data_IF_454098821247
#
_entry.id   IF_454098821247
#
_cell.length_a   1.000
_cell.length_b   1.000
_cell.length_c   1.000
_cell.angle_alpha   90.00
_cell.angle_beta   90.00
_cell.angle_gamma   90.00
#
_symmetry.space_group_name_H-M   'P 1'
#
loop_
_entity.id
_entity.type
_entity.pdbx_description
1 polymer ?
#
# COMPACT_ATOMS: atom_id res chain seq x y z
N UNK A 1 40.25 -29.27 -31.75
CA UNK A 1 39.03 -29.92 -31.97
C UNK A 1 39.32 -31.26 -32.67
N UNK A 2 38.27 -32.30 -32.06
CA UNK A 2 38.68 -33.73 -32.92
C UNK A 2 38.60 -33.51 -34.46
N UNK A 3 38.26 -33.19 -34.97
CA UNK A 3 37.81 -32.72 -36.28
C UNK A 3 39.41 -31.83 -36.99
N UNK A 4 39.98 -31.63 -36.24
CA UNK A 4 41.65 -31.17 -36.95
C UNK A 4 42.99 -32.26 -36.31
N UNK A 5 42.49 -33.09 -35.61
CA UNK A 5 43.51 -34.04 -35.22
C UNK A 5 43.30 -35.51 -36.19
N UNK A 6 42.38 -35.53 -37.07
CA UNK A 6 42.83 -36.69 -38.22
C UNK A 6 42.01 -38.03 -37.35
N UNK A 7 41.78 -37.91 -36.09
CA UNK A 7 41.21 -39.29 -35.13
C UNK A 7 39.93 -39.85 -35.81
N UNK A 8 40.15 -40.99 -36.35
CA UNK A 8 38.53 -42.06 -36.58
C UNK A 8 37.95 -42.08 -35.70
N UNK A 9 36.17 -41.75 -36.58
CA UNK A 9 35.29 -41.36 -35.76
C UNK A 9 35.18 -39.59 -34.99
N UNK A 10 36.07 -39.00 -35.66
CA UNK A 10 35.77 -37.50 -34.83
C UNK A 10 34.43 -36.90 -35.16
N UNK A 11 33.53 -37.12 -35.90
CA UNK A 11 32.39 -36.51 -35.36
C UNK A 11 31.19 -37.04 -34.53
N UNK A 12 31.62 -38.51 -34.05
CA UNK A 12 31.13 -39.48 -32.83
C UNK A 12 31.50 -38.27 -31.80
N UNK A 13 32.74 -38.05 -31.57
CA UNK A 13 33.29 -37.03 -30.19
C UNK A 13 33.07 -35.82 -30.43
N UNK A 14 32.55 -35.12 -31.11
CA UNK A 14 32.07 -33.82 -31.72
C UNK A 14 30.36 -33.74 -31.38
N UNK A 15 29.88 -34.51 -31.80
CA UNK A 15 28.34 -35.15 -31.46
C UNK A 15 28.30 -35.04 -29.93
N UNK A 16 29.04 -36.06 -29.26
CA UNK A 16 29.14 -36.32 -28.17
C UNK A 16 29.37 -35.15 -27.13
N UNK A 17 30.58 -34.23 -27.53
CA UNK A 17 30.55 -33.28 -26.73
C UNK A 17 29.25 -31.87 -26.94
N UNK A 18 28.90 -32.18 -27.83
CA UNK A 18 27.63 -31.30 -28.55
C UNK A 18 26.59 -31.64 -27.34
N UNK A 19 26.11 -32.78 -27.22
CA UNK A 19 25.22 -33.19 -26.53
C UNK A 19 25.47 -33.05 -24.93
N UNK A 20 26.26 -33.36 -24.93
CA UNK A 20 26.87 -32.49 -23.37
C UNK A 20 26.94 -31.54 -22.95
N UNK A 21 27.30 -30.76 -23.35
CA UNK A 21 27.39 -29.21 -23.81
C UNK A 21 25.65 -28.63 -23.83
N UNK A 22 24.77 -28.80 -24.90
CA UNK A 22 23.46 -28.85 -24.56
C UNK A 22 22.55 -29.58 -23.28
N UNK A 23 22.90 -30.77 -23.37
CA UNK A 23 22.34 -31.20 -21.99
C UNK A 23 22.86 -30.17 -20.42
N UNK A 24 24.32 -29.87 -20.22
CA UNK A 24 24.64 -28.88 -19.55
C UNK A 24 23.68 -27.45 -19.24
N UNK A 25 23.41 -26.87 -20.43
CA UNK A 25 22.87 -26.12 -20.42
C UNK A 25 21.33 -25.55 -20.12
N UNK A 26 20.78 -26.84 -20.85
CA UNK A 26 19.64 -26.61 -20.29
C UNK A 26 19.08 -27.40 -18.90
N UNK A 27 20.41 -28.23 -17.88
CA UNK A 27 19.97 -28.26 -16.33
C UNK A 27 20.23 -27.60 -15.82
N UNK A 28 21.18 -26.45 -16.06
CA UNK A 28 21.40 -25.02 -15.88
C UNK A 28 20.64 -24.08 -15.90
N UNK A 29 19.92 -23.63 -16.83
CA UNK A 29 18.75 -22.95 -17.30
C UNK A 29 17.82 -23.23 -16.59
N UNK A 30 17.42 -24.68 -16.82
CA UNK A 30 16.21 -25.44 -15.82
C UNK A 30 16.30 -24.52 -14.41
N UNK A 31 17.41 -24.43 -13.71
CA UNK A 31 17.36 -24.96 -12.15
C UNK A 31 17.53 -22.99 -11.58
N UNK A 32 17.54 -22.14 -12.60
CA UNK A 32 17.69 -20.72 -12.40
C UNK A 32 16.12 -20.47 -11.76
N UNK A 33 15.11 -20.54 -13.01
CA UNK A 33 14.02 -20.12 -12.60
C UNK A 33 13.23 -20.80 -11.09
N UNK A 34 13.44 -22.08 -10.64
CA UNK A 34 12.66 -22.73 -9.72
C UNK A 34 13.10 -21.85 -8.58
N UNK A 35 14.57 -21.71 -8.62
CA UNK A 35 15.58 -21.44 -7.76
C UNK A 35 15.16 -19.77 -7.32
N UNK A 36 15.64 -19.10 -8.04
CA UNK A 36 14.88 -17.20 -7.93
C UNK A 36 13.53 -17.15 -7.26
N UNK A 37 12.48 -17.94 -7.77
CA UNK A 37 11.27 -18.29 -6.62
C UNK A 37 11.33 -18.74 -5.47
N UNK A 38 12.04 -19.94 -4.98
CA UNK A 38 12.28 -20.20 -3.91
C UNK A 38 12.67 -19.39 -2.90
N UNK A 39 14.15 -18.41 -3.01
CA UNK A 39 14.64 -17.54 -2.63
C UNK A 39 14.18 -16.12 -2.25
N UNK A 40 12.55 -16.07 -3.05
CA UNK A 40 12.14 -14.58 -2.99
C UNK A 40 12.65 -13.26 -3.86
N UNK A 41 13.56 -13.93 -4.70
CA UNK A 41 14.50 -12.84 -5.34
C UNK A 41 14.08 -12.61 -6.85
N UNK A 42 13.11 -13.16 -7.33
CA UNK A 42 12.01 -12.77 -8.11
C UNK A 42 11.12 -11.86 -7.78
N UNK A 43 11.37 -10.61 -7.97
CA UNK A 43 10.65 -9.53 -7.66
C UNK A 43 8.73 -9.54 -8.46
N UNK A 44 8.05 -9.67 -7.90
CA UNK A 44 6.77 -9.03 -8.62
C UNK A 44 7.74 -8.14 -10.52
N UNK A 45 6.72 -8.93 -11.05
CA UNK A 45 6.97 -7.42 -12.16
C UNK A 45 6.47 -6.70 -11.97
N UNK A 46 7.20 -5.48 -11.66
CA UNK A 46 6.59 -3.96 -10.93
C UNK A 46 5.87 -3.55 -12.36
N UNK A 47 4.13 -3.65 -11.78
CA UNK A 47 3.52 -3.44 -12.64
C UNK A 47 4.56 -2.01 -13.71
N UNK A 48 4.01 -2.09 -14.89
CA UNK A 48 5.10 -1.01 -15.72
C UNK A 48 4.29 0.09 -15.15
N UNK A 49 5.10 0.82 -14.81
CA UNK A 49 5.10 2.46 -14.88
C UNK A 49 4.32 2.92 -15.77
N UNK A 50 4.16 3.85 -15.70
CA UNK A 50 3.08 4.72 -16.78
C UNK A 50 4.09 5.11 -17.84
N UNK A 51 4.02 4.48 -18.99
CA UNK A 51 4.82 5.08 -20.45
C UNK A 51 5.34 6.03 -21.01
N UNK A 52 6.08 6.88 -20.56
CA UNK A 52 6.50 8.47 -20.90
C UNK A 52 6.31 8.19 -22.15
N UNK A 53 6.26 9.66 -22.79
CA UNK A 53 7.01 9.35 -24.22
C UNK A 53 7.06 11.08 -24.27
N UNK A 54 8.30 11.63 -24.35
CA UNK A 54 8.76 12.25 -24.50
C UNK A 54 8.22 13.39 -26.30
N UNK A 55 7.91 14.47 -26.18
CA UNK A 55 7.07 14.90 -27.33
C UNK A 55 7.55 15.98 -27.21
N UNK A 56 8.76 16.24 -28.34
CA UNK A 56 9.17 17.82 -28.90
C UNK A 56 8.12 18.72 -29.39
N UNK A 57 7.90 19.45 -29.23
CA UNK A 57 7.01 20.33 -29.89
C UNK A 57 7.61 21.89 -30.09
N UNK A 58 7.56 21.95 -31.29
CA UNK A 58 8.62 23.03 -32.14
C UNK A 58 7.81 24.43 -30.96
N UNK A 59 8.45 25.48 -30.41
CA UNK A 59 8.40 26.65 -29.48
C UNK A 59 7.66 26.55 -27.91
N UNK A 60 9.16 26.50 -27.37
CA UNK A 60 9.31 27.26 -26.06
C UNK A 60 8.29 26.20 -24.90
N UNK A 61 7.44 25.45 -24.96
CA UNK A 61 6.69 24.56 -23.53
C UNK A 61 7.41 23.13 -23.92
N UNK A 62 8.17 23.26 -23.33
CA UNK A 62 8.63 21.76 -23.09
C UNK A 62 7.37 20.79 -22.05
N UNK A 63 6.76 20.50 -22.89
CA UNK A 63 5.42 19.81 -22.29
C UNK A 63 5.11 18.52 -22.64
N UNK A 64 5.54 16.87 -22.02
CA UNK A 64 5.46 15.63 -21.53
C UNK A 64 4.03 14.96 -22.02
N UNK A 65 3.86 14.17 -22.95
CA UNK A 65 2.88 13.48 -22.79
C UNK A 65 3.02 11.95 -21.97
N UNK A 66 2.30 12.39 -20.91
CA UNK A 66 1.85 11.02 -19.90
C UNK A 66 0.60 10.52 -20.07
N UNK A 67 0.84 8.71 -19.89
CA UNK A 67 0.09 7.99 -20.28
C UNK A 67 -0.60 7.12 -18.60
N UNK A 68 -1.76 7.11 -18.27
CA UNK A 68 -2.21 6.67 -16.76
C UNK A 68 -3.58 6.08 -17.62
N UNK A 69 -3.50 4.45 -16.56
CA UNK A 69 -4.34 3.54 -16.62
C UNK A 69 -5.37 4.31 -15.41
N UNK A 70 -6.43 4.27 -15.90
CA UNK A 70 -8.03 4.57 -14.82
C UNK A 70 -7.71 3.66 -14.14
N UNK A 71 -7.49 3.91 -12.62
CA UNK A 71 -8.08 2.70 -11.95
C UNK A 71 -9.20 3.21 -11.06
N UNK A 72 -9.79 1.88 -10.63
CA UNK A 72 -11.53 1.99 -9.84
C UNK A 72 -10.96 2.66 -8.35
N UNK A 73 -9.84 2.96 -7.73
CA UNK A 73 -9.32 3.29 -6.38
C UNK A 73 -8.49 4.84 -6.65
N UNK A 74 -8.67 4.87 -7.89
CA UNK A 74 -7.29 6.41 -8.24
C UNK A 74 -8.20 7.54 -7.80
N UNK A 75 -7.90 8.47 -7.18
CA UNK A 75 -8.19 10.11 -6.61
C UNK A 75 -8.88 10.65 -7.92
N UNK A 76 -8.26 9.96 -8.86
CA UNK A 76 -8.63 10.79 -10.39
C UNK A 76 -9.95 10.28 -10.62
N UNK A 77 -10.45 8.84 -10.77
CA UNK A 77 -11.81 8.44 -10.98
C UNK A 77 -12.57 8.63 -9.79
N UNK A 78 -12.46 8.57 -8.12
CA UNK A 78 -13.17 9.17 -7.11
C UNK A 78 -13.44 10.13 -7.37
N UNK A 79 -13.13 11.40 -7.91
CA UNK A 79 -12.68 12.73 -6.99
C UNK A 79 -13.03 13.46 -8.48
N UNK A 80 -12.52 13.10 -9.80
CA UNK A 80 -12.73 14.01 -10.79
C UNK A 80 -11.30 14.49 -10.60
N UNK A 81 -10.14 15.02 -9.55
CA UNK A 81 -9.41 15.72 -9.52
C UNK A 81 -8.21 15.69 -10.68
N UNK A 82 -7.78 16.52 -11.20
CA UNK A 82 -6.54 16.81 -11.90
C UNK A 82 -6.27 18.42 -11.69
N UNK A 83 -4.44 18.37 -11.57
CA UNK A 83 -3.85 19.94 -11.34
C UNK A 83 -3.74 20.44 -12.92
N UNK A 84 -4.38 22.24 -12.27
CA UNK A 84 -4.52 22.81 -13.45
C UNK A 84 -3.45 22.96 -14.49
N UNK A 85 -2.44 22.48 -13.92
CA UNK A 85 -1.11 22.56 -14.90
C UNK A 85 -0.90 21.21 -15.64
N UNK A 86 -1.78 19.98 -15.54
CA UNK A 86 -2.30 19.51 -16.62
C UNK A 86 -3.40 19.29 -17.53
N UNK A 87 -3.48 18.85 -18.87
CA UNK A 87 -4.15 19.06 -19.76
C UNK A 87 -4.63 17.31 -20.27
N UNK A 88 -6.04 16.81 -19.57
CA UNK A 88 -6.29 15.21 -20.34
C UNK A 88 -6.33 15.63 -22.15
N UNK A 89 -5.99 14.67 -22.70
CA UNK A 89 -5.93 15.65 -24.33
C UNK A 89 -6.47 13.98 -25.61
N UNK A 90 -6.35 12.95 -24.54
CA UNK A 90 -6.79 11.50 -25.29
C UNK A 90 -7.24 10.61 -24.56
N UNK A 91 -7.64 9.98 -24.60
CA UNK A 91 -8.27 8.47 -24.09
C UNK A 91 -8.26 7.46 -24.85
N UNK A 92 -7.39 6.49 -24.73
CA UNK A 92 -7.99 5.05 -25.08
C UNK A 92 -8.89 4.07 -24.20
N UNK A 93 -9.82 3.71 -24.89
CA UNK A 93 -11.05 2.44 -24.52
C UNK A 93 -10.84 1.99 -25.73
N UNK A 94 -11.01 0.32 -25.37
CA UNK A 94 -10.89 -0.82 -26.09
C UNK A 94 -10.35 -0.16 -27.24
N UNK A 95 -9.17 0.26 -26.95
CA UNK A 95 -8.63 0.22 -28.40
C UNK A 95 -8.75 1.28 -29.63
N UNK A 96 -9.53 1.90 -29.18
CA UNK A 96 -10.61 2.98 -29.72
C UNK A 96 -9.78 4.72 -29.29
N UNK A 97 -9.18 5.19 -29.58
CA UNK A 97 -8.78 6.93 -29.48
C UNK A 97 -10.11 8.13 -29.40
N UNK A 98 -10.30 8.41 -28.30
CA UNK A 98 -11.84 8.89 -27.96
C UNK A 98 -10.80 10.42 -27.00
N UNK A 99 -11.69 11.48 -27.42
CA UNK A 99 -11.49 12.81 -26.58
C UNK A 99 -11.63 12.60 -24.87
N UNK A 100 -11.04 13.66 -24.13
CA UNK A 100 -11.50 13.56 -22.94
C UNK A 100 -12.84 13.80 -23.01
N UNK A 101 -13.89 14.66 -23.73
CA UNK A 101 -15.39 15.15 -24.19
C UNK A 101 -16.09 13.88 -24.34
N UNK A 102 -15.75 12.79 -25.19
CA UNK A 102 -16.03 11.22 -25.66
C UNK A 102 -16.37 10.79 -24.75
N UNK A 103 -15.27 10.38 -24.11
CA UNK A 103 -15.07 9.71 -22.95
C UNK A 103 -15.73 9.85 -21.91
N UNK A 104 -16.59 10.56 -21.60
CA UNK A 104 -16.57 11.44 -20.28
C UNK A 104 -18.53 10.17 -20.26
N UNK A 105 -18.69 9.49 -18.92
CA UNK A 105 -17.96 9.76 -17.92
C UNK A 105 -16.65 8.43 -18.38
N UNK A 106 -15.50 8.64 -17.67
CA UNK A 106 -14.14 8.36 -17.93
C UNK A 106 -15.06 6.79 -16.95
N UNK A 107 -14.38 5.64 -17.42
CA UNK A 107 -14.81 4.13 -17.05
C UNK A 107 -13.33 3.98 -16.54
N UNK A 108 -13.22 2.61 -15.41
CA UNK A 108 -11.81 1.69 -14.99
C UNK A 108 -11.40 0.93 -16.23
N UNK A 109 -10.23 1.45 -16.27
CA UNK A 109 -9.62 0.40 -17.55
C UNK A 109 -9.46 1.08 -18.90
N UNK A 110 -9.51 2.24 -18.46
CA UNK A 110 -9.89 3.46 -19.81
C UNK A 110 -8.19 4.00 -19.40
N UNK A 111 -7.31 4.53 -20.72
CA UNK A 111 -5.82 4.91 -20.49
C UNK A 111 -6.06 6.41 -21.21
N UNK A 112 -5.94 7.46 -19.80
CA UNK A 112 -5.90 8.69 -20.31
C UNK A 112 -4.52 9.22 -20.48
N UNK A 113 -4.06 10.06 -21.51
CA UNK A 113 -3.14 11.01 -21.62
C UNK A 113 -3.26 12.58 -21.48
N UNK A 114 -2.16 12.69 -20.79
CA UNK A 114 -2.11 13.92 -20.18
C UNK A 114 -0.84 14.48 -20.71
N UNK A 115 -1.32 15.90 -21.17
CA UNK A 115 0.31 16.90 -21.26
C UNK A 115 0.85 17.73 -20.00
N UNK A 116 1.71 17.40 -19.22
CA UNK A 116 2.00 18.22 -18.28
C UNK A 116 3.42 18.90 -18.52
N UNK A 117 3.95 19.78 -17.52
CA UNK A 117 5.78 19.43 -17.77
C UNK A 117 6.16 19.09 -17.04
N UNK A 118 7.80 18.49 -17.08
CA UNK A 118 8.54 17.50 -17.73
C UNK A 118 8.77 17.51 -15.81
N UNK A 119 8.87 18.49 -15.29
CA UNK A 119 9.36 18.80 -13.54
C UNK A 119 8.29 18.39 -12.68
N UNK A 120 7.33 18.33 -12.93
CA UNK A 120 5.38 17.87 -12.23
C UNK A 120 4.98 17.05 -13.11
N UNK A 121 5.88 16.11 -13.95
CA UNK A 121 4.94 15.07 -14.22
C UNK A 121 5.06 13.78 -13.62
N UNK A 122 6.22 13.70 -12.58
CA UNK A 122 5.63 12.73 -11.93
C UNK A 122 4.92 12.80 -10.85
N UNK A 123 4.50 14.39 -9.97
CA UNK A 123 3.74 14.46 -9.14
C UNK A 123 1.88 14.03 -9.73
N UNK A 124 2.04 13.61 -11.29
CA UNK A 124 0.80 12.97 -11.37
C UNK A 124 0.62 11.32 -10.85
N UNK A 125 1.44 10.69 -11.11
CA UNK A 125 1.55 9.56 -10.42
C UNK A 125 0.63 9.34 -9.10
N UNK A 126 0.50 10.23 -8.00
CA UNK A 126 -0.68 9.61 -7.54
C UNK A 126 -1.82 10.37 -7.44
N UNK A 127 -2.22 10.45 -8.79
CA UNK A 127 -3.70 10.46 -8.85
C UNK A 127 -4.50 9.23 -9.60
N UNK A 128 -3.30 8.41 -10.08
CA UNK A 128 -3.61 7.28 -10.63
C UNK A 128 -3.28 6.20 -10.19
N UNK A 129 -2.36 6.30 -9.18
CA UNK A 129 -2.17 5.36 -8.67
C UNK A 129 -3.59 4.45 -7.30
N UNK A 130 -3.68 3.48 -7.41
CA UNK A 130 -4.88 2.83 -6.31
C UNK A 130 -3.91 3.77 -4.77
N UNK A 131 -5.22 4.59 -4.72
CA UNK A 131 -5.45 4.90 -3.16
C UNK A 131 -5.23 3.54 -2.07
N UNK A 132 -3.97 3.18 -1.42
CA UNK A 132 -4.17 2.13 -0.48
C UNK A 132 -5.82 2.03 -0.03
N UNK A 133 -6.44 1.13 0.03
CA UNK A 133 -7.38 1.04 1.06
C UNK A 133 -6.85 1.92 2.58
N UNK A 134 -7.27 2.86 2.39
CA UNK A 134 -7.29 3.12 4.11
C UNK A 134 -8.13 1.74 4.52
N UNK A 135 -7.68 0.66 4.67
CA UNK A 135 -7.55 -0.66 5.61
C UNK A 135 -9.12 0.00 6.54
N UNK A 136 -9.99 0.26 6.32
CA UNK A 136 -10.62 0.40 7.37
C UNK A 136 -10.42 0.06 8.67
N UNK A 137 -9.91 0.61 9.70
CA UNK A 137 -9.31 0.04 10.58
C UNK A 137 -9.71 -1.17 11.16
N UNK A 138 -9.38 -2.45 11.57
CA UNK A 138 -10.15 -3.30 11.82
C UNK A 138 -11.11 -3.09 13.07
N UNK A 139 -12.21 -3.14 12.25
CA UNK A 139 -13.62 -2.99 13.75
C UNK A 139 -13.24 -2.91 15.18
N UNK A 140 -12.62 -4.26 15.70
CA UNK A 140 -11.70 -4.68 16.61
C UNK A 140 -10.59 -3.18 17.01
N UNK A 141 -10.57 -2.89 16.23
CA UNK A 141 -9.24 -1.46 16.20
C UNK A 141 -9.73 -0.51 16.23
N UNK A 142 -11.05 -0.22 16.12
CA UNK A 142 -12.12 0.84 15.77
C UNK A 142 -12.72 1.02 17.11
N UNK A 143 -11.89 1.45 18.30
CA UNK A 143 -12.80 2.28 19.15
C UNK A 143 -13.79 3.38 18.15
N UNK A 144 -14.93 3.05 17.83
CA UNK A 144 -16.17 3.74 17.51
C UNK A 144 -16.03 5.45 17.33
N UNK A 145 -15.70 5.97 15.99
CA UNK A 145 -15.56 6.95 15.96
C UNK A 145 -14.60 8.06 16.08
N UNK A 146 -13.73 8.90 15.23
CA UNK A 146 -12.85 9.63 15.21
C UNK A 146 -13.18 11.06 15.00
N UNK A 147 -12.78 11.98 15.67
CA UNK A 147 -13.20 13.16 16.61
C UNK A 147 -11.98 14.25 16.72
N UNK A 148 -12.34 15.60 15.85
CA UNK A 148 -11.30 16.26 16.44
C UNK A 148 -10.70 16.82 17.62
N UNK A 149 -9.40 16.99 17.86
CA UNK A 149 -9.39 17.20 19.42
C UNK A 149 -9.50 18.90 19.69
N UNK A 150 -9.82 19.52 18.45
CA UNK A 150 -10.29 20.93 18.96
C UNK A 150 -11.35 21.08 19.54
N UNK A 151 -12.56 19.84 19.36
CA UNK A 151 -13.96 19.54 19.91
C UNK A 151 -13.97 19.81 21.54
N UNK A 152 -15.18 20.17 21.83
CA UNK A 152 -15.03 20.32 23.32
C UNK A 152 -15.40 18.69 24.58
N UNK A 153 -15.56 18.68 25.66
CA UNK A 153 -15.35 17.36 26.34
C UNK A 153 -17.12 17.79 25.97
N UNK A 154 -17.61 18.87 26.48
CA UNK A 154 -19.36 18.81 26.99
C UNK A 154 -19.69 18.96 25.31
N UNK A 155 -19.10 19.15 24.25
CA UNK A 155 -19.68 18.81 23.00
C UNK A 155 -19.97 17.20 22.75
N UNK A 156 -18.90 16.58 23.33
CA UNK A 156 -18.64 15.10 23.07
C UNK A 156 -20.07 14.30 24.44
N UNK A 157 -19.84 14.88 25.37
CA UNK A 157 -20.68 14.41 26.30
C UNK A 157 -22.49 15.14 25.96
N UNK A 158 -22.76 15.99 25.37
CA UNK A 158 -24.37 16.18 25.09
C UNK A 158 -24.36 15.07 23.40
N UNK A 159 -23.47 14.35 22.89
CA UNK A 159 -23.80 13.78 21.66
C UNK A 159 -23.69 11.99 22.20
N UNK A 160 -22.14 11.94 23.16
CA UNK A 160 -22.65 10.13 23.37
C UNK A 160 -22.84 10.27 24.42
N UNK A 161 -23.79 11.07 25.49
CA UNK A 161 -24.57 11.20 26.65
C UNK A 161 -23.48 10.48 28.00
N UNK A 162 -22.26 11.02 27.90
CA UNK A 162 -21.35 10.50 28.83
C UNK A 162 -21.07 11.92 30.10
N UNK A 163 -21.01 11.50 31.13
CA UNK A 163 -20.60 12.04 32.56
C UNK A 163 -19.75 12.96 32.16
N UNK A 164 -19.64 14.33 32.35
CA UNK A 164 -18.13 15.13 32.47
C UNK A 164 -18.36 15.94 33.55
N UNK A 165 -17.23 16.92 34.16
CA UNK A 165 -17.28 17.77 35.17
C UNK A 165 -17.62 18.88 34.41
N UNK A 166 -18.33 20.01 34.59
CA UNK A 166 -18.72 20.99 34.73
C UNK A 166 -17.56 22.06 33.98
N UNK A 167 -16.51 21.65 35.09
CA UNK A 167 -14.98 22.40 34.66
C UNK A 167 -14.35 21.82 33.97
N UNK A 168 -14.41 20.43 33.57
CA UNK A 168 -13.87 19.66 32.14
C UNK A 168 -14.87 20.30 31.01
N UNK A 169 -16.23 20.30 31.26
CA UNK A 169 -16.58 20.22 30.06
C UNK A 169 -16.40 21.30 29.07
N UNK A 170 -15.58 22.88 29.15
CA UNK A 170 -15.17 23.59 28.44
C UNK A 170 -14.03 23.44 28.06
N UNK A 171 -13.00 22.18 28.46
CA UNK A 171 -11.56 21.77 27.99
C UNK A 171 -12.03 21.27 26.64
N UNK A 172 -10.67 21.26 25.68
CA UNK A 172 -10.74 20.78 24.39
C UNK A 172 -10.59 19.18 24.94
N UNK A 173 -10.58 18.40 23.73
CA UNK A 173 -9.61 16.54 24.28
C UNK A 173 -8.32 17.08 23.90
N UNK A 174 -7.56 17.89 23.20
CA UNK A 174 -6.41 18.26 23.25
C UNK A 174 -5.83 18.44 24.80
N UNK A 175 -6.83 19.76 25.19
CA UNK A 175 -6.16 19.85 26.68
C UNK A 175 -6.57 19.01 27.48
N UNK A 176 -7.38 18.48 27.39
CA UNK A 176 -7.55 16.55 28.31
C UNK A 176 -6.56 15.88 28.43
N UNK A 177 -5.82 15.89 27.09
CA UNK A 177 -4.78 14.82 27.22
C UNK A 177 -3.77 15.34 27.48
N UNK A 178 -3.31 17.03 27.17
CA UNK A 178 -2.01 17.67 28.18
C UNK A 178 -2.07 17.56 29.90
N UNK A 179 -3.52 18.20 29.57
CA UNK A 179 -3.74 17.68 31.46
C UNK A 179 -3.26 16.76 32.32
N UNK A 180 -4.17 15.62 31.79
CA UNK A 180 -4.20 14.18 32.23
C UNK A 180 -3.37 13.61 32.20
N UNK A 181 -2.14 13.63 30.91
CA UNK A 181 -0.77 12.15 30.98
C UNK A 181 0.20 13.43 32.15
N UNK A 182 0.53 12.32 32.85
CA UNK A 182 2.26 12.92 33.40
C UNK A 182 3.12 12.95 32.34
N UNK A 183 3.19 12.75 31.22
CA UNK A 183 4.29 12.85 29.75
C UNK A 183 3.51 13.36 28.80
N UNK A 184 4.46 13.94 27.99
CA UNK A 184 3.79 14.65 26.24
C UNK A 184 2.83 13.36 25.89
N UNK A 185 2.01 13.68 25.23
CA UNK A 185 0.97 12.25 24.74
C UNK A 185 1.81 11.90 23.22
N UNK A 186 1.52 10.20 23.58
CA UNK A 186 1.93 9.97 22.74
C UNK A 186 0.81 8.51 21.70
N UNK A 187 0.72 8.33 20.38
CA UNK A 187 0.60 8.29 19.92
C UNK A 187 -0.34 6.45 20.15
N UNK A 188 -1.89 6.11 20.46
CA UNK A 188 -2.58 5.12 21.12
C UNK A 188 -2.65 5.19 23.01
N UNK A 189 -2.28 6.93 23.23
CA UNK A 189 -2.05 6.95 24.05
C UNK A 189 -3.93 6.89 24.90
N UNK A 190 -4.29 6.08 26.33
CA UNK A 190 -5.55 6.02 26.36
C UNK A 190 -5.77 7.09 27.46
N UNK A 191 -7.12 7.31 27.80
CA UNK A 191 -7.89 8.45 29.00
C UNK A 191 -9.02 7.95 28.56
N UNK A 192 -9.66 7.42 29.92
CA UNK A 192 -10.75 7.09 30.27
C UNK A 192 -11.99 8.23 30.49
N UNK A 193 -13.11 8.03 29.73
CA UNK A 193 -14.19 9.01 30.19
C UNK A 193 -14.94 8.48 30.76
N UNK A 194 -15.65 8.74 31.68
CA UNK A 194 -16.84 7.74 32.50
C UNK A 194 -17.38 6.47 31.52
N UNK A 195 -18.12 6.11 30.64
CA UNK A 195 -17.74 4.73 30.03
C UNK A 195 -17.12 4.57 28.74
N UNK A 196 -16.58 5.53 28.06
CA UNK A 196 -15.70 5.56 27.10
C UNK A 196 -14.35 6.11 27.53
N UNK A 197 -13.49 5.03 26.64
CA UNK A 197 -12.23 5.23 26.40
C UNK A 197 -11.40 6.17 25.26
N UNK A 198 -11.49 7.62 25.59
CA UNK A 198 -10.23 8.27 24.87
C UNK A 198 -9.36 7.98 24.14
N UNK A 199 -8.91 7.32 23.02
CA UNK A 199 -7.65 7.10 22.14
C UNK A 199 -6.92 7.89 21.45
N UNK A 200 -5.77 8.84 21.59
CA UNK A 200 -5.09 9.65 20.64
C UNK A 200 -4.58 8.75 19.46
N UNK A 201 -5.13 9.29 18.27
CA UNK A 201 -4.90 8.86 17.08
C UNK A 201 -3.46 9.36 16.07
N UNK A 202 -3.56 10.57 16.47
CA UNK A 202 -2.64 11.37 15.99
C UNK A 202 -1.98 12.63 16.43
N UNK A 203 -0.93 12.71 16.34
CA UNK A 203 0.01 13.85 17.38
C UNK A 203 0.93 14.56 16.03
N UNK A 204 0.77 16.09 16.43
CA UNK A 204 1.33 17.16 15.23
C UNK A 204 1.50 18.11 16.37
N UNK A 205 2.89 18.49 15.99
CA UNK A 205 3.25 19.70 16.74
C UNK A 205 3.49 19.69 18.40
N UNK A 206 3.04 18.21 18.92
CA UNK A 206 3.29 18.00 20.38
C UNK A 206 2.14 17.43 20.93
N UNK A 207 0.66 17.81 20.32
CA UNK A 207 -0.49 18.05 20.78
C UNK A 207 -1.56 16.57 19.72
N UNK A 208 -2.43 16.29 20.67
CA UNK A 208 -2.98 15.54 19.73
C UNK A 208 -4.08 16.36 18.86
N UNK A 209 -4.10 15.94 17.85
CA UNK A 209 -5.30 16.17 17.04
C UNK A 209 -5.97 15.84 16.45
N UNK A 210 -6.07 14.18 16.72
CA UNK A 210 -7.23 13.48 16.27
C UNK A 210 -7.56 12.54 17.61
N UNK A 211 -8.68 12.14 17.89
CA UNK A 211 -9.04 11.57 19.21
C UNK A 211 -10.12 10.00 18.35
N UNK A 212 -9.78 9.17 19.10
CA UNK A 212 -10.52 8.02 18.69
C UNK A 212 -11.84 7.79 20.12
N UNK A 213 -12.85 7.18 20.04
CA UNK A 213 -13.68 7.20 21.13
C UNK A 213 -14.09 5.31 21.33
N UNK A 214 -13.60 4.78 22.13
CA UNK A 214 -13.50 3.68 22.51
C UNK A 214 -14.70 3.35 23.38
N UNK A 215 -15.74 3.09 22.37
CA UNK A 215 -16.91 2.60 23.67
C UNK A 215 -16.59 0.81 24.35
N UNK A 216 -17.17 0.45 25.41
CA UNK A 216 -17.32 -0.99 25.81
C UNK A 216 -18.17 -1.86 25.39
N UNK A 217 -17.49 -2.39 24.70
CA UNK A 217 -18.38 -3.67 24.36
C UNK A 217 -19.33 -4.63 25.40
N UNK A 218 -19.91 -4.92 24.92
CA UNK A 218 -20.51 -6.01 26.20
C UNK A 218 -19.65 -7.35 25.68
N UNK A 219 -19.17 -8.30 26.80
CA UNK A 219 -18.06 -8.86 26.88
C UNK A 219 -18.52 -10.11 25.92
N UNK A 220 -17.72 -10.27 24.68
CA UNK A 220 -18.14 -11.19 23.53
C UNK A 220 -16.87 -12.72 24.03
N UNK A 221 -17.47 -13.61 24.75
CA UNK A 221 -16.31 -14.49 25.05
C UNK A 221 -15.05 -15.29 23.83
N UNK A 222 -13.79 -14.86 24.53
CA UNK A 222 -12.85 -15.41 23.86
C UNK A 222 -13.36 -17.37 23.56
N UNK A 223 -13.37 -17.42 22.02
CA UNK A 223 -13.69 -18.85 21.80
C UNK A 223 -12.07 -19.60 22.12
N UNK A 224 -12.01 -20.69 22.75
CA UNK A 224 -10.85 -20.73 23.14
C UNK A 224 -10.35 -21.46 21.85
N UNK A 225 -9.23 -21.30 21.80
CA UNK A 225 -7.92 -21.94 20.53
C UNK A 225 -8.36 -23.11 20.81
N UNK A 226 -8.23 -24.06 19.69
CA UNK A 226 -8.13 -25.27 19.69
C UNK A 226 -7.25 -26.20 20.13
N UNK A 227 -7.00 -27.71 20.66
CA UNK A 227 -5.74 -27.99 21.02
C UNK A 227 -4.86 -28.42 20.16
N UNK A 228 -5.51 -28.42 18.51
CA UNK A 228 -4.25 -28.75 17.39
C UNK A 228 -3.35 -27.29 17.24
N UNK A 229 -3.70 -26.45 17.74
CA UNK A 229 -2.80 -25.21 17.71
C UNK A 229 -1.55 -25.05 19.01
N UNK A 230 -1.61 -25.87 19.74
CA UNK A 230 -0.87 -26.27 20.72
C UNK A 230 0.10 -27.51 20.46
N UNK A 231 0.29 -28.18 19.82
CA UNK A 231 0.68 -29.10 19.36
C UNK A 231 1.89 -28.61 18.16
N UNK A 232 1.13 -27.83 17.67
CA UNK A 232 2.78 -26.96 16.75
C UNK A 232 3.60 -26.31 17.18
N UNK A 233 3.35 -25.56 18.02
CA UNK A 233 4.19 -24.73 19.27
C UNK A 233 5.08 -25.80 19.87
N UNK A 234 4.75 -26.82 20.48
CA UNK A 234 5.40 -27.43 21.66
C UNK A 234 6.30 -28.60 20.09
N UNK A 235 6.21 -28.51 19.06
CA UNK A 235 7.08 -29.17 17.81
C UNK A 235 8.21 -28.34 17.84
N UNK A 236 8.41 -26.90 17.58
CA UNK A 236 8.98 -25.87 17.11
C UNK A 236 10.33 -25.92 18.24
N UNK A 237 9.61 -25.73 19.62
CA UNK A 237 10.39 -25.48 20.91
C UNK A 237 11.52 -26.57 20.99
N UNK A 238 11.10 -28.16 20.77
CA UNK A 238 11.90 -29.24 20.42
C UNK A 238 12.89 -29.46 19.65
N UNK A 239 12.76 -28.79 18.27
CA UNK A 239 13.77 -28.78 17.26
C UNK A 239 15.22 -27.66 17.44
N UNK A 240 14.63 -26.82 18.17
CA UNK A 240 15.12 -25.42 18.76
C UNK A 240 16.48 -26.19 19.56
N UNK A 241 16.25 -26.93 20.29
CA UNK A 241 17.21 -27.81 21.37
C UNK A 241 17.75 -28.57 21.11
N UNK A 242 17.87 -29.70 20.20
CA UNK A 242 18.70 -30.94 19.63
C UNK A 242 19.34 -29.76 18.67
N UNK A 243 19.57 -29.28 18.33
CA UNK A 243 20.40 -28.52 16.84
C UNK A 243 21.85 -27.59 17.16
N UNK A 244 21.95 -27.75 18.96
CA UNK A 244 22.82 -27.14 19.76
C UNK A 244 24.10 -27.95 20.34
N UNK A 245 24.68 -28.93 19.34
CA UNK A 245 25.84 -29.47 19.65
C UNK A 245 26.80 -29.12 18.63
#
# INVERSE_FOLDING_TARGET
IPMLVGLSKAYLYFDVAFVVVIISLLLQGWTLAPAARKLHVALPRAERGPRRVELDLPGQLEQQLVGYPVRPKSLYFRRGLIPSWSKPTLVIRDERILTPVEADPVAPGDYIYLLAPPERAEALDRFFVDMAPSSAPDPHLLGDFMVSAEHTLGELAEIYGVKVDEHQAKLTLADYFDINLDRAPKEGAELALDEIVLVARSISGGRVNVVGLRLPEEEDKVVPQTRMQTVRRKLSDIWASVAGV
#
